data_IF_057881920988
#
_entry.id   IF_057881920988
#
_cell.length_a   1.000
_cell.length_b   1.000
_cell.length_c   1.000
_cell.angle_alpha   90.00
_cell.angle_beta   90.00
_cell.angle_gamma   90.00
#
_symmetry.space_group_name_H-M   'P 1'
#
loop_
_entity.id
_entity.type
_entity.pdbx_description
1 polymer ?
#
# COMPACT_ATOMS: atom_id res chain seq x y z
N UNK A 1 50.57 0.41 13.89
CA UNK A 1 49.61 -0.47 13.85
C UNK A 1 47.97 0.61 13.67
N UNK A 2 47.86 -0.09 12.17
CA UNK A 2 46.95 1.15 11.50
C UNK A 2 45.67 0.57 12.14
N UNK A 3 45.02 2.15 12.57
CA UNK A 3 43.35 1.79 12.83
C UNK A 3 42.66 1.71 12.04
N UNK A 4 42.72 0.80 11.27
CA UNK A 4 41.37 0.68 9.94
C UNK A 4 39.95 1.00 10.70
N UNK A 5 40.05 2.97 10.02
CA UNK A 5 38.44 2.88 10.26
C UNK A 5 38.19 2.24 9.08
N UNK A 6 36.78 1.04 9.27
CA UNK A 6 35.72 1.12 8.02
C UNK A 6 35.37 1.68 8.00
N UNK A 7 34.75 2.74 6.73
CA UNK A 7 33.79 3.59 6.04
C UNK A 7 32.77 2.21 5.83
N UNK A 8 32.14 1.95 6.21
CA UNK A 8 30.86 1.34 5.70
C UNK A 8 29.96 2.16 5.44
N UNK A 9 29.85 3.06 4.14
CA UNK A 9 28.49 3.21 3.04
C UNK A 9 27.16 2.10 3.19
N UNK A 10 27.26 1.44 4.43
CA UNK A 10 25.74 0.45 4.78
C UNK A 10 24.18 1.01 4.60
N UNK A 11 23.67 0.22 3.56
CA UNK A 11 22.71 0.59 3.68
C UNK A 11 21.65 0.16 4.50
N UNK A 12 20.52 1.14 4.96
CA UNK A 12 19.47 0.97 6.54
C UNK A 12 19.16 -0.41 6.14
N UNK A 13 18.70 -1.07 5.03
CA UNK A 13 18.20 -2.06 4.90
C UNK A 13 18.97 -3.28 3.55
N UNK A 14 19.46 -4.53 4.13
CA UNK A 14 20.27 -5.49 3.16
C UNK A 14 19.49 -5.52 1.93
N UNK A 15 19.56 -5.59 0.78
CA UNK A 15 18.96 -5.80 -0.56
C UNK A 15 19.07 -6.85 -0.60
N UNK A 16 19.86 -7.44 -0.47
CA UNK A 16 20.59 -8.94 -0.82
C UNK A 16 18.92 -9.75 -0.11
N UNK A 17 18.96 -9.81 1.31
CA UNK A 17 17.27 -10.60 2.07
C UNK A 17 16.85 -9.90 1.46
N UNK A 18 16.56 -8.47 1.15
CA UNK A 18 14.89 -8.33 0.46
C UNK A 18 14.76 -8.70 -0.72
N UNK A 19 15.21 -9.10 -1.47
CA UNK A 19 15.18 -9.50 -3.23
C UNK A 19 15.27 -10.50 -3.42
N UNK A 20 15.69 -11.37 -1.83
CA UNK A 20 15.83 -12.83 -2.09
C UNK A 20 14.37 -13.49 -1.60
N UNK A 21 13.49 -12.71 -0.72
CA UNK A 21 12.61 -13.10 0.05
C UNK A 21 11.43 -12.46 -0.97
N UNK A 22 11.67 -11.81 -1.73
CA UNK A 22 10.56 -11.41 -2.87
C UNK A 22 11.07 -11.89 -3.85
N UNK A 23 12.00 -12.66 -4.40
CA UNK A 23 12.12 -14.06 -5.12
C UNK A 23 11.26 -14.76 -5.14
N UNK A 24 11.75 -15.45 -3.72
CA UNK A 24 11.56 -17.04 -3.28
C UNK A 24 10.17 -16.99 -2.95
N UNK A 25 9.27 -15.88 -1.92
CA UNK A 25 7.92 -15.85 -1.56
C UNK A 25 7.20 -15.06 -2.15
N UNK A 26 7.44 -13.80 -2.57
CA UNK A 26 7.15 -12.59 -3.36
C UNK A 26 6.81 -11.80 -2.39
N UNK A 27 7.20 -11.51 -1.26
CA UNK A 27 6.63 -10.62 -0.27
C UNK A 27 8.15 -10.60 1.06
N UNK A 28 8.70 -9.21 1.54
CA UNK A 28 9.28 -8.88 2.65
C UNK A 28 8.94 -8.25 3.59
N UNK A 29 9.32 -8.38 4.90
CA UNK A 29 8.57 -8.27 5.87
C UNK A 29 10.29 -7.31 6.56
N UNK A 30 10.33 -6.01 6.59
CA UNK A 30 11.19 -5.13 7.11
C UNK A 30 10.88 -4.38 8.54
N UNK A 31 11.77 -4.65 9.11
CA UNK A 31 11.61 -3.94 10.48
C UNK A 31 12.25 -2.66 10.69
N UNK A 32 11.95 -2.20 11.51
CA UNK A 32 12.51 -0.67 11.96
C UNK A 32 12.47 0.51 10.54
N UNK A 33 11.27 0.24 9.57
CA UNK A 33 11.50 1.42 9.05
C UNK A 33 10.83 3.09 9.92
N UNK A 34 9.96 2.83 10.97
CA UNK A 34 9.99 4.03 11.44
C UNK A 34 10.29 3.26 13.37
N UNK A 35 10.33 3.99 14.19
CA UNK A 35 10.84 4.05 15.35
C UNK A 35 9.40 3.93 16.31
N UNK A 36 9.29 3.34 17.69
CA UNK A 36 7.78 3.42 17.87
C UNK A 36 7.18 4.75 18.35
N UNK A 37 8.62 5.80 19.02
CA UNK A 37 7.67 6.65 19.33
C UNK A 37 7.48 7.91 17.71
N UNK A 38 8.11 7.45 16.67
CA UNK A 38 7.42 7.91 15.48
C UNK A 38 6.09 7.64 15.07
N UNK A 39 6.01 5.91 15.15
CA UNK A 39 4.40 4.98 15.14
C UNK A 39 3.33 5.53 15.89
N UNK A 40 4.14 5.97 17.46
CA UNK A 40 2.59 6.52 18.47
C UNK A 40 2.59 7.88 18.01
N UNK A 41 3.79 8.80 17.74
CA UNK A 41 3.19 10.06 16.95
C UNK A 41 2.20 9.85 15.70
N UNK A 42 1.88 9.11 14.88
CA UNK A 42 1.34 9.26 14.08
C UNK A 42 0.12 8.72 14.08
N UNK A 43 -0.17 7.49 15.08
CA UNK A 43 -1.09 6.95 15.64
C UNK A 43 -2.39 8.44 16.21
N UNK A 44 -1.59 8.87 17.17
CA UNK A 44 -2.01 10.02 18.39
C UNK A 44 -3.13 11.15 16.82
N UNK A 45 -2.09 11.52 15.78
CA UNK A 45 -2.29 12.06 14.87
C UNK A 45 -3.82 11.39 13.59
N UNK A 46 -3.82 9.97 13.75
CA UNK A 46 -4.67 9.61 13.36
C UNK A 46 -5.90 9.46 14.05
N UNK A 47 -5.73 9.54 15.29
CA UNK A 47 -6.81 9.18 16.59
C UNK A 47 -7.37 10.90 16.88
N UNK A 48 -6.55 11.93 16.51
CA UNK A 48 -7.01 13.07 16.38
C UNK A 48 -8.05 13.32 15.48
N UNK A 49 -7.59 12.48 14.06
CA UNK A 49 -9.18 12.82 12.68
C UNK A 49 -9.78 12.07 13.06
N UNK A 50 -9.78 10.62 13.74
CA UNK A 50 -10.89 9.71 13.90
C UNK A 50 -12.24 10.71 14.47
N UNK A 51 -11.28 11.54 16.16
CA UNK A 51 -12.25 12.14 16.83
C UNK A 51 -13.36 13.35 16.46
N UNK A 52 -13.12 13.80 15.22
CA UNK A 52 -13.94 14.30 14.08
C UNK A 52 -14.81 13.96 13.84
N UNK A 53 -15.15 13.05 13.32
CA UNK A 53 -16.21 12.12 13.35
C UNK A 53 -17.35 11.94 14.28
N UNK A 54 -18.46 12.60 13.96
CA UNK A 54 -19.54 12.26 15.06
C UNK A 54 -19.46 10.72 15.71
N UNK A 55 -19.96 10.64 17.42
CA UNK A 55 -20.20 9.29 17.98
C UNK A 55 -20.70 8.29 17.23
N UNK A 56 -21.24 8.38 16.34
CA UNK A 56 -22.58 7.62 15.87
C UNK A 56 -21.73 7.10 14.10
N UNK A 57 -20.82 8.22 14.17
CA UNK A 57 -20.31 7.55 12.34
C UNK A 57 -18.57 7.45 12.49
N UNK A 58 -18.82 6.81 11.34
CA UNK A 58 -17.15 6.12 11.10
C UNK A 58 -16.73 6.55 9.64
N UNK A 59 -15.57 6.43 9.36
CA UNK A 59 -15.22 6.91 8.28
C UNK A 59 -15.50 6.14 7.22
N UNK A 60 -15.64 6.52 5.94
CA UNK A 60 -15.98 5.66 4.74
C UNK A 60 -14.99 4.51 4.41
N UNK A 61 -15.01 3.43 4.63
CA UNK A 61 -14.44 2.10 4.23
C UNK A 61 -15.04 0.83 3.80
N UNK A 62 -13.89 0.30 2.90
CA UNK A 62 -14.05 -1.00 2.52
C UNK A 62 -12.74 -1.75 2.67
N UNK A 63 -13.15 -3.10 3.45
CA UNK A 63 -12.57 -3.96 3.49
C UNK A 63 -11.17 -3.52 4.56
N UNK A 64 -11.45 -2.53 5.17
CA UNK A 64 -10.81 -1.95 5.98
C UNK A 64 -9.87 -0.70 5.79
N UNK A 65 -10.08 -0.30 4.52
CA UNK A 65 -9.06 0.93 3.51
C UNK A 65 -10.36 1.88 3.62
N UNK A 66 -9.30 2.99 3.75
CA UNK A 66 -10.33 4.75 4.14
C UNK A 66 -9.25 4.50 2.50
N UNK A 67 -10.06 4.91 1.56
CA UNK A 67 -9.92 5.44 -0.01
C UNK A 67 -10.10 6.82 -0.17
N UNK A 68 -10.69 8.00 0.84
CA UNK A 68 -11.70 8.87 0.59
C UNK A 68 -10.88 10.00 1.75
N UNK A 69 -11.77 11.05 1.80
CA UNK A 69 -11.66 12.09 2.66
C UNK A 69 -9.83 12.58 2.53
N UNK A 70 -9.38 12.46 1.64
CA UNK A 70 -7.78 12.92 0.99
C UNK A 70 -6.74 12.48 2.45
N UNK A 71 -7.35 11.53 2.85
CA UNK A 71 -6.39 10.58 4.24
C UNK A 71 -5.13 10.63 3.39
N UNK A 72 -4.63 10.18 2.42
CA UNK A 72 -3.47 9.86 1.50
C UNK A 72 -2.68 11.26 1.65
N UNK A 73 -2.87 12.31 1.90
CA UNK A 73 -2.45 13.42 2.15
C UNK A 73 -2.40 14.54 3.51
N UNK A 74 -2.58 13.33 4.37
CA UNK A 74 -3.09 13.62 5.67
C UNK A 74 -1.11 13.96 6.04
N UNK A 75 -0.88 14.48 7.26
CA UNK A 75 0.30 15.26 8.13
C UNK A 75 1.25 13.53 8.22
N UNK A 76 0.48 12.81 8.93
CA UNK A 76 0.90 11.29 9.27
C UNK A 76 1.50 10.79 8.30
N UNK A 77 0.33 10.51 6.89
CA UNK A 77 0.64 10.03 5.85
C UNK A 77 1.83 9.94 5.02
N UNK A 78 1.91 11.64 5.18
CA UNK A 78 3.25 12.25 4.59
C UNK A 78 4.51 11.85 5.19
N UNK A 79 4.25 11.53 6.43
CA UNK A 79 5.56 11.38 7.62
C UNK A 79 6.24 10.21 7.18
N UNK A 80 4.79 9.09 7.12
CA UNK A 80 5.40 7.69 6.67
C UNK A 80 5.42 7.80 5.51
N UNK A 81 4.88 7.81 4.76
CA UNK A 81 5.42 7.97 3.26
C UNK A 81 7.02 8.15 3.09
N UNK A 82 7.18 9.70 3.13
CA UNK A 82 8.92 9.90 3.52
C UNK A 82 9.71 8.98 4.22
N UNK A 83 9.35 8.41 5.36
CA UNK A 83 9.77 7.21 6.09
C UNK A 83 10.31 5.81 5.43
N UNK A 84 9.24 5.23 4.32
CA UNK A 84 9.17 4.75 3.69
C UNK A 84 10.03 4.80 2.70
N UNK A 85 10.74 5.66 2.18
CA UNK A 85 11.43 5.83 0.86
C UNK A 85 12.45 5.17 0.93
N UNK A 86 13.20 4.80 2.00
CA UNK A 86 14.47 4.24 1.88
C UNK A 86 14.34 3.09 1.75
N UNK A 87 13.37 1.97 1.94
CA UNK A 87 13.01 1.15 1.35
C UNK A 87 13.28 0.75 0.27
N UNK A 88 12.21 1.49 -0.52
CA UNK A 88 12.15 1.54 -2.22
C UNK A 88 13.04 1.87 -2.75
N UNK A 89 14.25 2.74 -2.42
CA UNK A 89 15.50 3.43 -2.83
C UNK A 89 16.89 1.61 -2.32
N UNK A 90 16.56 1.26 -1.66
CA UNK A 90 16.78 -0.11 -1.52
C UNK A 90 16.77 -1.44 -2.80
N UNK A 91 15.33 -1.29 -2.81
CA UNK A 91 14.41 -2.30 -3.51
C UNK A 91 15.46 -2.16 -4.77
N UNK A 92 14.54 -0.69 -5.29
CA UNK A 92 14.83 -0.32 -6.93
C UNK A 92 16.16 -0.01 -7.32
N UNK A 93 17.30 0.40 -5.94
CA UNK A 93 18.52 0.87 -6.45
C UNK A 93 18.84 2.74 -6.93
N UNK A 94 17.35 3.02 -6.50
CA UNK A 94 17.78 4.44 -7.29
C UNK A 94 17.16 5.39 -6.13
N UNK A 95 16.98 6.71 -5.95
CA UNK A 95 16.65 7.95 -5.05
C UNK A 95 15.48 8.54 -6.39
N UNK A 96 15.31 8.17 -7.68
CA UNK A 96 14.74 9.00 -8.54
C UNK A 96 13.69 7.82 -8.66
N UNK A 97 12.44 7.94 -6.80
CA UNK A 97 11.16 7.72 -7.22
C UNK A 97 10.06 8.59 -7.50
N UNK A 98 9.22 7.94 -7.73
CA UNK A 98 7.82 8.22 -8.05
C UNK A 98 6.66 7.45 -6.66
N UNK A 99 6.10 7.86 -6.12
CA UNK A 99 5.30 7.63 -4.37
C UNK A 99 3.56 7.46 -4.89
N UNK A 100 3.27 6.69 -4.87
CA UNK A 100 1.43 6.78 -4.87
C UNK A 100 0.60 7.42 -3.70
N UNK A 101 0.02 7.92 -3.78
CA UNK A 101 -1.01 8.83 -2.96
C UNK A 101 -2.11 8.25 -2.66
N UNK A 102 -1.62 6.94 -1.90
CA UNK A 102 -2.90 5.69 -1.63
C UNK A 102 -3.66 5.75 -0.30
N UNK A 103 -4.22 4.76 -0.24
CA UNK A 103 -5.32 4.54 1.41
C UNK A 103 -4.25 4.52 2.74
N UNK A 104 -5.23 4.23 3.91
CA UNK A 104 -4.84 3.90 4.75
C UNK A 104 -5.53 2.80 5.28
N UNK A 105 -5.37 1.90 6.10
CA UNK A 105 -6.27 1.09 7.22
C UNK A 105 -5.74 1.41 8.61
N UNK A 106 -7.28 1.73 8.97
CA UNK A 106 -7.56 1.93 10.58
C UNK A 106 -8.72 1.35 10.52
N UNK A 107 -8.41 0.36 11.94
CA UNK A 107 -9.74 -0.57 12.66
C UNK A 107 -9.44 -0.65 13.79
N UNK A 108 -11.02 -0.68 14.54
CA UNK A 108 -10.78 -1.00 16.41
C UNK A 108 -10.57 -2.35 16.25
N UNK A 109 -10.21 -3.18 17.05
CA UNK A 109 -10.29 -4.78 17.53
C UNK A 109 -12.04 -5.06 17.58
N UNK A 110 -11.93 -6.02 17.16
CA UNK A 110 -13.59 -6.58 16.68
C UNK A 110 -14.09 -6.78 18.42
N UNK A 111 -13.18 -6.87 19.66
CA UNK A 111 -14.05 -6.62 20.97
C UNK A 111 -15.03 -5.31 20.92
N UNK A 112 -14.14 -4.29 20.48
CA UNK A 112 -14.70 -2.89 20.70
C UNK A 112 -15.86 -2.20 20.15
N UNK A 113 -17.00 -2.41 20.75
CA UNK A 113 -18.35 -1.76 19.99
C UNK A 113 -17.83 -0.59 18.95
N UNK A 114 -17.92 -1.41 17.68
CA UNK A 114 -18.32 0.17 16.87
C UNK A 114 -18.81 1.37 16.51
N UNK A 115 -18.60 2.64 17.26
CA UNK A 115 -19.67 3.62 16.80
C UNK A 115 -20.27 3.72 15.52
N UNK A 116 -22.02 3.82 15.49
CA UNK A 116 -22.39 4.31 14.13
C UNK A 116 -23.31 3.12 13.75
N UNK A 117 -23.08 1.58 14.66
CA UNK A 117 -24.44 0.33 13.92
C UNK A 117 -23.86 0.02 12.68
N UNK A 118 -22.69 0.17 11.74
CA UNK A 118 -22.56 -0.66 10.65
C UNK A 118 -22.93 -1.72 10.30
N UNK A 119 -23.70 -1.61 9.04
CA UNK A 119 -23.80 -3.12 8.13
C UNK A 119 -22.95 -3.93 8.54
N UNK A 120 -23.07 -5.18 8.92
CA UNK A 120 -22.17 -6.31 9.07
C UNK A 120 -22.13 -6.44 7.50
N UNK A 121 -20.83 -5.86 7.62
CA UNK A 121 -19.72 -5.91 6.17
C UNK A 121 -19.84 -7.51 5.54
N UNK A 122 -19.60 -8.10 4.63
CA UNK A 122 -19.15 -9.03 4.60
C UNK A 122 -17.60 -9.33 4.79
N UNK A 123 -17.17 -8.45 5.04
CA UNK A 123 -15.53 -8.36 5.94
C UNK A 123 -15.81 -8.80 6.84
N UNK A 124 -16.74 -8.21 7.68
CA UNK A 124 -16.93 -9.37 8.90
C UNK A 124 -17.47 -10.04 9.46
N UNK A 125 -17.76 -11.23 7.90
CA UNK A 125 -17.94 -12.48 8.23
C UNK A 125 -16.71 -13.68 8.07
N UNK A 126 -16.54 -14.30 9.22
CA UNK A 126 -16.06 -15.62 9.38
C UNK A 126 -15.42 -16.39 8.33
N UNK A 127 -14.21 -16.80 7.64
CA UNK A 127 -14.11 -17.19 6.24
C UNK A 127 -14.05 -15.92 5.27
N UNK A 128 -14.26 -15.24 5.33
CA UNK A 128 -13.96 -13.97 3.93
C UNK A 128 -13.07 -13.84 3.96
N UNK A 129 -12.87 -13.58 2.47
CA UNK A 129 -11.73 -13.92 1.47
C UNK A 129 -12.07 -12.84 0.00
N UNK A 130 -10.92 -11.99 0.02
CA UNK A 130 -11.17 -11.02 -1.48
C UNK A 130 -9.42 -11.14 -1.83
N UNK A 131 -8.77 -12.49 -1.76
CA UNK A 131 -7.89 -12.77 -2.46
C UNK A 131 -7.65 -12.38 -4.00
N UNK A 132 -6.89 -11.37 -4.23
CA UNK A 132 -6.89 -10.46 -5.29
C UNK A 132 -5.24 -10.47 -6.44
N UNK A 133 -5.07 -10.48 -7.39
CA UNK A 133 -4.08 -10.17 -7.90
C UNK A 133 -4.34 -8.29 -8.24
N UNK A 134 -3.25 -7.61 -8.18
CA UNK A 134 -3.42 -5.98 -8.73
C UNK A 134 -2.64 -5.47 -9.84
N UNK A 135 -2.45 -6.97 -10.48
CA UNK A 135 -1.63 -6.63 -11.93
C UNK A 135 -2.34 -7.73 -12.71
N UNK A 136 -3.20 -6.96 -13.61
CA UNK A 136 -3.46 -7.81 -14.89
C UNK A 136 -2.67 -8.69 -15.94
N UNK A 137 -2.96 -9.58 -16.55
CA UNK A 137 -2.19 -9.80 -17.90
C UNK A 137 -1.97 -9.01 -18.78
N UNK A 138 -2.17 -7.77 -18.79
CA UNK A 138 -2.03 -6.92 -19.91
C UNK A 138 -0.55 -6.31 -19.23
N UNK A 139 0.17 -6.97 -18.38
CA UNK A 139 0.81 -6.45 -17.76
C UNK A 139 2.53 -7.72 -17.85
N UNK A 140 3.54 -7.71 -18.44
CA UNK A 140 4.71 -8.78 -18.35
C UNK A 140 5.56 -8.46 -17.16
N UNK A 141 5.63 -9.49 -16.27
CA UNK A 141 6.65 -9.53 -15.90
C UNK A 141 6.38 -8.70 -14.20
N UNK A 142 7.70 -8.31 -13.86
CA UNK A 142 7.57 -7.12 -12.73
C UNK A 142 6.95 -5.79 -13.20
N UNK A 143 6.09 -4.79 -12.06
CA UNK A 143 5.85 -3.59 -12.89
C UNK A 143 5.90 -2.70 -11.24
N UNK A 144 5.16 -3.18 -10.06
CA UNK A 144 5.70 -2.42 -8.73
C UNK A 144 5.61 -3.65 -7.59
N UNK A 145 6.69 -3.04 -6.77
CA UNK A 145 6.36 -4.03 -5.69
C UNK A 145 5.52 -3.15 -4.39
N UNK A 146 4.49 -3.74 -4.36
CA UNK A 146 3.72 -2.86 -3.27
C UNK A 146 3.89 -2.50 -1.59
N UNK A 147 3.14 -1.51 -1.03
CA UNK A 147 4.33 -1.68 0.37
C UNK A 147 2.96 -1.03 1.48
N UNK A 148 3.03 -1.90 2.94
CA UNK A 148 1.93 -1.56 3.46
C UNK A 148 2.62 -1.19 5.02
N UNK A 149 3.10 0.20 5.74
CA UNK A 149 3.66 0.13 6.87
C UNK A 149 2.72 0.11 8.19
N UNK A 150 3.23 -0.89 8.95
CA UNK A 150 2.80 -0.68 10.15
C UNK A 150 3.16 0.10 11.68
N UNK A 151 2.00 1.08 11.90
CA UNK A 151 2.32 1.71 12.92
C UNK A 151 1.81 0.82 14.25
N UNK A 152 1.48 -0.16 13.96
CA UNK A 152 1.05 -0.87 15.77
C UNK A 152 1.50 -2.48 14.81
N UNK A 153 2.04 -2.98 16.29
CA UNK A 153 2.45 -4.29 16.39
C UNK A 153 1.16 -5.39 15.62
N UNK A 154 1.55 -6.53 14.80
CA UNK A 154 0.94 -7.22 14.57
C UNK A 154 1.35 -9.28 15.01
N UNK A 155 0.47 -9.84 15.04
CA UNK A 155 1.12 -11.33 15.61
C UNK A 155 -0.06 -11.72 14.34
N UNK A 156 0.22 -13.29 13.94
CA UNK A 156 -1.06 -13.69 12.87
C UNK A 156 -2.12 -13.67 13.79
N UNK A 157 -2.76 -13.29 14.87
CA UNK A 157 -4.03 -13.32 14.82
C UNK A 157 -4.23 -11.73 14.91
N UNK A 158 -3.62 -11.12 14.63
CA UNK A 158 -4.05 -9.74 14.32
C UNK A 158 -4.96 -9.42 12.78
N UNK A 159 -4.64 -7.92 12.65
CA UNK A 159 -5.04 -7.35 11.65
C UNK A 159 -3.85 -7.54 10.47
N UNK A 160 -3.72 -8.78 9.71
CA UNK A 160 -2.90 -9.05 8.71
C UNK A 160 -3.23 -8.82 7.38
N UNK A 161 -1.91 -8.27 6.36
CA UNK A 161 -2.20 -8.96 4.89
C UNK A 161 -2.01 -10.72 4.83
N UNK A 162 -2.97 -11.39 4.09
CA UNK A 162 -2.71 -12.14 3.94
C UNK A 162 -2.14 -12.41 2.34
N UNK A 163 -1.21 -13.21 2.17
CA UNK A 163 -0.67 -14.24 0.89
C UNK A 163 -0.88 -15.21 0.89
N UNK A 164 -0.85 -15.61 -0.77
CA UNK A 164 -0.67 -16.59 -1.10
C UNK A 164 0.92 -17.05 -1.41
N UNK A 165 1.94 -17.06 -0.25
CA UNK A 165 3.18 -17.41 -0.89
C UNK A 165 3.71 -18.18 -2.27
N UNK A 166 4.36 -17.27 -3.02
CA UNK A 166 5.39 -18.26 -4.45
C UNK A 166 4.00 -17.96 -5.96
N UNK A 167 3.07 -17.52 -5.32
CA UNK A 167 1.82 -17.31 -6.31
C UNK A 167 1.91 -16.19 -7.88
N UNK A 168 3.08 -15.46 -7.18
CA UNK A 168 3.58 -14.52 -8.07
C UNK A 168 5.00 -15.17 -8.89
N UNK A 169 4.80 -16.41 -8.53
CA UNK A 169 5.58 -17.20 -9.65
C UNK A 169 5.10 -18.38 -11.11
N UNK A 170 3.55 -18.18 -10.66
CA UNK A 170 2.34 -18.76 -11.19
C UNK A 170 1.32 -17.67 -11.80
N UNK A 171 1.89 -16.77 -12.08
CA UNK A 171 1.36 -15.61 -12.55
C UNK A 171 0.77 -15.58 -14.51
N UNK A 172 1.46 -16.09 -14.96
CA UNK A 172 1.24 -16.14 -16.25
C UNK A 172 0.48 -17.99 -16.88
N UNK A 173 0.97 -18.67 -15.51
CA UNK A 173 0.43 -20.06 -15.91
C UNK A 173 -1.37 -20.12 -15.34
N UNK A 174 -1.30 -19.18 -14.17
CA UNK A 174 -2.49 -18.78 -13.58
C UNK A 174 -3.73 -18.27 -14.79
N UNK A 175 -3.23 -17.15 -15.75
CA UNK A 175 -3.80 -16.15 -16.38
C UNK A 175 -4.17 -17.07 -17.84
N UNK A 176 -2.75 -18.15 -18.28
CA UNK A 176 -3.29 -19.14 -19.39
C UNK A 176 -4.76 -20.21 -18.84
N UNK A 177 -4.46 -20.53 -17.63
CA UNK A 177 -5.73 -21.46 -17.14
C UNK A 177 -7.09 -21.39 -16.80
N UNK A 178 -7.05 -19.83 -16.64
CA UNK A 178 -7.87 -18.95 -16.47
C UNK A 178 -8.33 -18.08 -17.09
N UNK A 179 -8.48 -17.68 -18.47
CA UNK A 179 -8.67 -16.43 -19.27
C UNK A 179 -9.64 -15.64 -18.91
N UNK A 180 -10.60 -16.08 -18.11
CA UNK A 180 -11.97 -15.59 -17.97
C UNK A 180 -11.01 -14.32 -16.91
N UNK A 181 -10.23 -14.99 -15.58
CA UNK A 181 -9.35 -14.20 -14.81
C UNK A 181 -8.80 -12.65 -15.58
N UNK A 182 -8.42 -13.06 -16.63
CA UNK A 182 -7.26 -12.07 -17.37
C UNK A 182 -8.19 -11.49 -17.43
N UNK A 183 -9.69 -11.15 -18.65
CA UNK A 183 -10.44 -10.32 -18.77
C UNK A 183 -11.07 -9.83 -17.68
N UNK A 184 -11.15 -10.36 -17.09
CA UNK A 184 -11.81 -9.40 -15.33
C UNK A 184 -10.98 -8.22 -14.70
N UNK A 185 -9.91 -9.20 -14.81
CA UNK A 185 -8.60 -8.34 -14.21
C UNK A 185 -7.92 -6.84 -15.74
N UNK A 186 -8.15 -7.16 -16.45
CA UNK A 186 -8.15 -5.99 -17.30
C UNK A 186 -9.34 -5.24 -17.38
N UNK A 187 -10.33 -5.50 -17.38
CA UNK A 187 -11.74 -4.64 -16.77
C UNK A 187 -11.84 -4.06 -16.18
N UNK A 188 -11.29 -4.73 -15.10
CA UNK A 188 -11.19 -3.81 -13.77
C UNK A 188 -10.09 -2.93 -12.98
N UNK A 189 -9.22 -2.88 -14.13
CA UNK A 189 -8.21 -1.35 -14.28
C UNK A 189 -6.93 -2.23 -13.12
N UNK A 190 -6.75 -3.77 -13.28
CA UNK A 190 -5.64 -4.78 -12.74
C UNK A 190 -6.23 -5.24 -11.83
N UNK A 191 -7.35 -4.55 -11.14
CA UNK A 191 -7.70 -5.42 -9.99
C UNK A 191 -8.18 -6.99 -10.40
N UNK A 192 -7.74 -8.18 -10.02
CA UNK A 192 -8.40 -9.03 -9.95
C UNK A 192 -8.89 -9.98 -8.99
N UNK A 193 -10.02 -9.93 -8.57
CA UNK A 193 -10.78 -10.72 -7.42
C UNK A 193 -10.81 -11.92 -7.69
N UNK A 194 -10.25 -12.77 -6.92
CA UNK A 194 -9.87 -14.94 -7.26
C UNK A 194 -11.80 -15.14 -6.53
N UNK A 195 -12.19 -16.22 -7.64
CA UNK A 195 -13.00 -17.14 -7.46
C UNK A 195 -12.14 -18.35 -6.15
N UNK A 196 -13.59 -19.20 -6.25
CA UNK A 196 -13.19 -20.28 -4.94
C UNK A 196 -12.17 -20.99 -5.95
N UNK A 197 -12.82 -21.40 -7.01
CA UNK A 197 -11.98 -22.52 -7.95
C UNK A 197 -10.60 -22.29 -8.52
N UNK A 198 -10.59 -20.67 -8.27
CA UNK A 198 -9.22 -20.34 -8.51
C UNK A 198 -8.28 -20.19 -7.51
N UNK A 199 -9.09 -19.71 -6.59
CA UNK A 199 -7.82 -20.24 -4.76
C UNK A 199 -7.66 -21.54 -4.76
N UNK A 200 -8.38 -22.56 -4.99
CA UNK A 200 -8.27 -23.54 -4.97
C UNK A 200 -7.14 -24.40 -5.79
N UNK A 201 -7.07 -23.45 -7.10
CA UNK A 201 -6.12 -24.19 -8.17
C UNK A 201 -4.35 -23.32 -7.50
N UNK A 202 -4.20 -22.41 -6.39
CA UNK A 202 -3.59 -22.33 -6.09
C UNK A 202 -2.48 -23.28 -5.00
N UNK A 203 -3.94 -23.40 -4.62
CA UNK A 203 -3.88 -24.11 -3.18
C UNK A 203 -2.76 -25.80 -3.75
N UNK A 204 -3.72 -25.98 -4.96
CA UNK A 204 -2.89 -27.13 -5.31
C UNK A 204 -1.49 -27.27 -5.94
N UNK A 205 -1.76 -25.70 -6.64
CA UNK A 205 -0.10 -25.30 -7.21
C UNK A 205 0.91 -25.30 -5.45
N UNK A 206 0.76 -25.33 -4.57
CA UNK A 206 1.56 -25.57 -3.15
C UNK A 206 1.50 -24.05 -2.86
N UNK A 207 0.69 -23.32 -3.19
CA UNK A 207 0.76 -21.90 -2.81
C UNK A 207 -0.58 -22.09 -1.81
N UNK A 208 0.07 -21.91 -0.17
CA UNK A 208 -0.74 -21.98 1.17
C UNK A 208 -0.95 -20.54 1.46
N UNK A 209 -2.44 -20.15 2.28
CA UNK A 209 -2.68 -19.05 2.57
C UNK A 209 -2.05 -18.61 4.06
N UNK A 210 -1.16 -17.84 3.94
CA UNK A 210 -0.47 -17.13 5.16
C UNK A 210 -0.57 -15.89 5.39
N UNK A 211 -0.89 -15.48 6.63
CA UNK A 211 -0.71 -14.42 7.98
C UNK A 211 0.23 -13.81 7.75
N UNK A 212 1.17 -12.62 7.24
CA UNK A 212 2.41 -12.09 7.53
C UNK A 212 1.81 -10.87 8.58
N UNK A 213 2.67 -11.13 10.05
CA UNK A 213 3.17 -10.78 10.94
C UNK A 213 4.12 -8.85 10.47
N UNK A 214 3.64 -8.06 11.31
CA UNK A 214 4.72 -6.91 10.52
C UNK A 214 5.00 -6.41 12.25
N UNK A 215 6.03 -6.11 12.73
CA UNK A 215 6.48 -5.72 13.92
C UNK A 215 6.36 -3.75 13.98
N UNK A 216 5.62 -3.03 15.14
CA UNK A 216 5.68 -2.02 15.18
C UNK A 216 6.66 -1.41 14.27
N UNK A 217 6.27 -0.05 13.10
CA UNK A 217 7.17 0.56 12.56
C UNK A 217 7.81 0.19 11.65
N UNK A 218 7.28 -1.40 11.33
CA UNK A 218 7.92 -2.19 10.22
C UNK A 218 7.13 -1.97 8.65
N UNK A 219 7.24 -2.36 7.76
CA UNK A 219 6.58 -2.87 6.39
C UNK A 219 6.25 -3.87 6.02
N UNK A 220 5.76 -4.64 5.09
CA UNK A 220 5.63 -5.42 4.52
C UNK A 220 5.69 -4.97 2.87
N UNK A 221 6.71 -5.70 2.47
CA UNK A 221 6.79 -5.12 0.16
C UNK A 221 6.15 -6.25 -0.10
N UNK A 222 5.66 -6.09 -0.90
CA UNK A 222 5.19 -7.61 -1.87
C UNK A 222 5.27 -7.24 -3.56
N UNK A 223 5.12 -8.52 -4.11
CA UNK A 223 4.91 -7.89 -5.97
C UNK A 223 3.59 -7.66 -6.13
N UNK A 224 3.94 -7.15 -7.15
CA UNK A 224 1.97 -7.04 -7.48
C UNK A 224 1.41 -8.26 -8.35
N UNK A 225 2.02 -9.42 -8.52
CA UNK A 225 1.70 -10.29 -9.01
C UNK A 225 1.49 -11.23 -7.66
N UNK A 226 1.72 -10.91 -6.81
CA UNK A 226 1.51 -11.85 -5.42
C UNK A 226 0.23 -11.93 -4.97
N UNK A 227 -0.90 -12.99 -4.97
CA UNK A 227 -1.65 -13.03 -4.84
C UNK A 227 -2.22 -12.36 -2.68
N UNK A 228 -3.11 -11.81 -2.82
CA UNK A 228 -3.15 -11.38 -1.26
C UNK A 228 -4.47 -10.93 -0.64
N UNK A 229 -5.07 -10.25 -0.01
CA UNK A 229 -5.70 -9.68 0.92
C UNK A 229 -5.64 -8.93 2.17
N UNK A 230 -6.93 -8.16 2.46
CA UNK A 230 -6.30 -7.86 4.52
C UNK A 230 -7.75 -8.89 5.00
N UNK A 231 -6.87 -9.55 6.24
CA UNK A 231 -7.66 -10.20 7.10
C UNK A 231 -8.49 -9.44 7.81
N UNK A 232 -9.43 -9.65 8.94
CA UNK A 232 -9.82 -9.12 9.84
C UNK A 232 -9.60 -10.52 11.41
N UNK A 233 -9.01 -10.01 11.93
CA UNK A 233 -8.70 -10.67 13.40
C UNK A 233 -10.45 -11.62 13.56
N UNK A 234 -10.25 -12.84 14.21
CA UNK A 234 -11.14 -13.35 15.28
C UNK A 234 -11.45 -12.47 17.07
N UNK A 235 -12.26 -12.40 17.19
CA UNK A 235 -12.77 -12.31 18.57
C UNK A 235 -12.67 -13.17 19.88
N UNK A 236 -12.00 -12.71 20.37
CA UNK A 236 -11.30 -13.32 21.58
C UNK A 236 -9.74 -13.95 21.56
N UNK A 237 -9.00 -13.53 20.49
CA UNK A 237 -7.97 -13.67 20.27
C UNK A 237 -7.39 -12.86 21.55
N UNK A 238 -5.41 -13.08 21.48
CA UNK A 238 -4.71 -12.46 22.53
C UNK A 238 -4.33 -11.08 21.98
N UNK A 239 -3.91 -10.31 22.66
CA UNK A 239 -3.80 -8.98 22.54
C UNK A 239 -5.40 -8.03 22.11
N UNK A 240 -6.40 -8.48 22.40
CA UNK A 240 -7.65 -8.06 21.75
C UNK A 240 -7.10 -6.50 22.13
N UNK A 241 -6.65 -6.19 22.26
CA UNK A 241 -6.69 -4.40 22.23
C UNK A 241 -6.07 -3.78 21.43
N UNK A 242 -5.76 -4.49 20.59
CA UNK A 242 -4.32 -3.62 19.37
C UNK A 242 -5.77 -3.50 18.26
N UNK A 243 -5.47 -2.28 17.62
CA UNK A 243 -5.83 -1.53 16.45
C UNK A 243 -5.22 -1.75 15.49
N UNK A 244 -5.86 -1.65 14.20
CA UNK A 244 -4.91 -1.49 12.65
C UNK A 244 -4.99 -0.44 12.62
N UNK A 245 -3.52 0.34 12.25
CA UNK A 245 -3.19 1.51 11.56
C UNK A 245 -2.01 0.94 10.58
N UNK A 246 -2.22 1.13 9.60
CA UNK A 246 -1.71 0.67 8.22
C UNK A 246 -1.64 1.82 7.19
N UNK A 247 -0.89 2.37 6.61
CA UNK A 247 -0.48 3.65 5.83
C UNK A 247 0.35 2.45 4.35
N UNK A 248 -0.64 2.55 2.92
CA UNK A 248 -0.08 2.11 1.94
C UNK A 248 0.32 3.21 1.02
N UNK A 249 1.66 2.42 0.57
CA UNK A 249 2.76 3.12 -0.05
C UNK A 249 3.20 2.53 -0.96
N UNK A 250 3.19 2.38 -1.87
CA UNK A 250 3.90 1.98 -3.14
C UNK A 250 4.82 3.24 -4.31
N UNK A 251 6.30 2.82 -4.14
CA UNK A 251 6.98 3.52 -4.99
C UNK A 251 7.82 2.71 -6.15
N UNK A 252 8.19 3.39 -7.26
CA UNK A 252 8.88 2.86 -8.72
C UNK A 252 9.59 4.10 -9.11
N UNK A 253 10.39 3.45 -10.18
CA UNK A 253 11.99 4.73 -10.58
C UNK A 253 11.15 5.56 -11.50
N UNK A 254 11.24 6.81 -11.33
CA UNK A 254 10.42 8.02 -11.80
C UNK A 254 10.81 7.85 -13.56
N UNK A 255 11.83 7.02 -13.45
CA UNK A 255 12.48 6.67 -15.20
C UNK A 255 10.62 5.67 -15.84
N UNK A 256 10.16 5.51 -14.94
CA UNK A 256 8.98 4.46 -15.25
C UNK A 256 7.91 5.28 -16.18
N UNK A 257 7.68 7.03 -15.93
CA UNK A 257 6.95 7.06 -15.96
C UNK A 257 6.38 7.96 -17.38
N UNK A 258 5.26 8.09 -18.20
CA UNK A 258 4.83 8.34 -18.90
C UNK A 258 4.69 10.15 -18.76
N UNK A 259 4.55 10.86 -20.03
CA UNK A 259 4.39 12.62 -19.29
C UNK A 259 3.13 12.53 -19.20
N UNK A 260 2.14 11.90 -19.53
CA UNK A 260 0.50 11.67 -19.14
C UNK A 260 0.67 11.55 -17.75
N UNK A 261 1.31 10.09 -17.29
CA UNK A 261 0.91 9.86 -15.84
C UNK A 261 1.95 10.65 -14.79
N UNK A 262 2.41 11.75 -15.44
CA UNK A 262 3.20 12.77 -14.53
C UNK A 262 2.46 13.73 -14.60
N UNK A 263 2.00 13.95 -14.94
CA UNK A 263 0.95 15.05 -15.19
C UNK A 263 -0.45 14.89 -14.19
N UNK A 264 -0.65 13.90 -14.69
CA UNK A 264 -1.74 13.31 -13.15
C UNK A 264 -1.56 13.20 -11.68
N UNK A 265 -0.03 12.40 -11.99
CA UNK A 265 0.00 12.96 -10.38
C UNK A 265 0.15 14.24 -9.75
N UNK A 266 0.77 15.33 -10.93
CA UNK A 266 1.15 16.65 -10.56
C UNK A 266 -0.59 17.16 -9.98
N UNK A 267 -1.63 17.07 -10.80
CA UNK A 267 -2.91 17.46 -10.76
C UNK A 267 -3.33 16.95 -9.11
N UNK A 268 -3.08 15.38 -9.08
CA UNK A 268 -3.73 15.00 -7.72
C UNK A 268 -2.80 15.61 -6.08
N UNK A 269 -1.72 15.81 -6.53
CA UNK A 269 -0.73 16.55 -5.74
C UNK A 269 -1.65 17.92 -5.71
N UNK A 270 -2.16 18.75 -6.24
CA UNK A 270 -2.22 19.91 -6.32
C UNK A 270 -3.79 20.14 -5.92
N UNK A 271 -4.65 18.93 -6.13
CA UNK A 271 -5.81 18.91 -6.00
C UNK A 271 -6.30 18.13 -4.88
N UNK A 272 -5.03 17.48 -3.80
CA UNK A 272 -5.00 16.74 -3.30
C UNK A 272 -5.50 14.88 -3.68
N UNK A 273 -5.95 14.65 -4.53
CA UNK A 273 -6.27 13.61 -5.10
C UNK A 273 -6.10 12.03 -4.65
N UNK A 274 -6.28 11.47 -3.98
CA UNK A 274 -5.70 10.07 -3.88
C UNK A 274 -5.98 9.22 -5.01
N UNK A 275 -4.37 8.04 -5.23
CA UNK A 275 -4.38 7.22 -6.29
C UNK A 275 -4.39 5.88 -6.39
N UNK A 276 -4.37 5.19 -6.82
CA UNK A 276 -4.06 3.41 -6.58
C UNK A 276 -2.66 3.62 -6.19
N UNK A 277 -2.05 2.14 -6.14
CA UNK A 277 -1.08 2.03 -5.58
C UNK A 277 -0.03 1.89 -7.28
N UNK A 278 -0.75 2.07 -8.02
CA UNK A 278 0.34 2.64 -9.09
C UNK A 278 0.89 4.34 -9.07
N UNK A 279 2.40 4.16 -9.30
CA UNK A 279 3.01 5.28 -8.72
C UNK A 279 3.97 5.76 -9.87
N UNK A 280 4.10 5.11 -11.28
CA UNK A 280 4.64 5.94 -12.27
C UNK A 280 4.02 5.45 -13.27
N UNK A 281 3.13 4.35 -13.77
CA UNK A 281 2.56 4.07 -14.59
C UNK A 281 1.01 3.46 -14.33
N UNK A 282 0.61 4.36 -15.59
CA UNK A 282 -1.33 4.09 -15.57
C UNK A 282 -1.72 4.71 -14.23
N UNK A 283 -1.67 5.92 -14.07
CA UNK A 283 -1.78 6.35 -12.80
C UNK A 283 -3.33 6.87 -12.82
N UNK A 284 -3.86 6.27 -11.52
CA UNK A 284 -5.43 6.47 -11.73
C UNK A 284 -5.99 6.81 -10.04
N UNK A 285 -7.35 7.78 -10.42
CA UNK A 285 -7.36 8.20 -9.17
C UNK A 285 -8.49 7.19 -8.21
N UNK A 286 -8.90 7.31 -7.05
CA UNK A 286 -9.71 6.75 -6.15
C UNK A 286 -10.93 8.06 -6.72
N UNK A 287 -12.45 7.13 -6.70
CA UNK A 287 -13.31 8.47 -6.81
C UNK A 287 -13.41 8.84 -5.37
N UNK A 288 -13.47 10.16 -5.56
CA UNK A 288 -13.54 11.70 -4.62
C UNK A 288 -15.16 11.52 -4.45
N UNK A 289 -15.52 10.88 -2.84
CA UNK A 289 -16.23 10.87 -2.36
C UNK A 289 -16.73 12.18 -1.69
N UNK A 290 -16.88 13.36 -1.93
CA UNK A 290 -17.40 14.63 -1.72
C UNK A 290 -18.57 14.51 -1.37
N UNK A 291 -18.32 15.16 0.36
CA UNK A 291 -20.18 15.66 0.89
C UNK A 291 -20.41 16.94 -0.13
N UNK A 292 -21.77 16.18 -0.79
CA UNK A 292 -22.74 17.64 -1.73
C UNK A 292 -23.49 18.56 -0.29
N UNK A 293 -23.30 19.36 0.06
CA UNK A 293 -24.32 19.73 0.83
C UNK A 293 -25.67 20.29 -0.39
N UNK A 294 -26.66 19.52 -0.21
CA UNK A 294 -28.36 19.06 -0.67
C UNK A 294 -28.05 18.57 -1.55
N UNK A 295 -27.56 17.52 -2.67
CA UNK A 295 -26.88 16.32 -3.11
C UNK A 295 -27.22 14.98 -2.46
N UNK A 296 -27.70 13.91 -3.10
CA UNK A 296 -27.84 12.40 -2.99
C UNK A 296 -27.07 11.97 -3.11
N UNK A 297 -25.71 12.63 -2.33
CA UNK A 297 -24.13 11.99 -1.89
C UNK A 297 -23.82 11.63 -0.64
N UNK A 298 -23.14 10.65 0.04
CA UNK A 298 -23.11 10.47 1.71
C UNK A 298 -22.33 11.74 2.14
N UNK A 299 -23.25 12.12 3.00
CA UNK A 299 -23.06 13.57 3.88
C UNK A 299 -22.37 13.18 4.85
N UNK A 300 -20.92 13.57 4.62
CA UNK A 300 -19.94 13.29 6.14
C UNK A 300 -20.16 14.69 6.52
N UNK A 301 -19.90 14.65 7.75
CA UNK A 301 -19.83 15.62 8.60
C UNK A 301 -18.51 16.19 8.88
N UNK A 302 -17.55 15.61 8.60
CA UNK A 302 -16.19 15.85 8.53
C UNK A 302 -15.52 16.62 7.41
N UNK A 303 -15.21 17.74 8.20
CA UNK A 303 -14.24 18.47 6.81
C UNK A 303 -13.04 18.36 6.29
N UNK A 304 -13.35 17.88 4.68
CA UNK A 304 -11.90 17.11 4.08
C UNK A 304 -10.65 18.13 3.73
N UNK A 305 -9.48 17.26 3.76
CA UNK A 305 -8.20 18.38 3.94
C UNK A 305 -8.47 19.26 2.76
N UNK A 306 -7.78 20.38 3.06
CA UNK A 306 -8.41 21.58 2.19
C UNK A 306 -6.46 22.20 2.08
N UNK A 307 -5.19 21.53 2.36
CA UNK A 307 -4.11 22.55 2.23
C UNK A 307 -3.41 21.30 2.33
N UNK A 308 -2.10 21.06 1.52
CA UNK A 308 -0.99 20.42 1.06
C UNK A 308 -0.77 20.63 2.73
N UNK A 309 -0.29 19.66 3.79
CA UNK A 309 0.86 19.88 5.41
C UNK A 309 2.40 20.38 5.05
N UNK A 310 2.71 21.10 5.52
CA UNK A 310 3.70 21.57 5.69
C UNK A 310 5.26 20.36 5.73
N UNK A 311 5.08 19.26 5.64
CA UNK A 311 6.15 17.75 5.67
C UNK A 311 5.96 17.53 3.75
N UNK A 312 4.21 18.08 3.51
CA UNK A 312 4.27 17.57 1.92
C UNK A 312 4.99 18.44 1.29
N UNK A 313 5.20 19.56 1.67
CA UNK A 313 5.55 21.02 0.65
C UNK A 313 7.54 20.56 0.48
N UNK A 314 8.00 19.89 1.32
CA UNK A 314 9.36 19.83 1.26
C UNK A 314 9.72 18.85 -0.46
N UNK A 315 10.72 19.64 -0.50
CA UNK A 315 11.40 19.05 -2.06
C UNK A 315 11.63 17.46 -2.24
N UNK A 316 11.58 16.90 -0.81
CA UNK A 316 11.31 15.65 -0.88
C UNK A 316 10.06 15.17 -1.26
N UNK A 317 9.10 15.36 -0.84
CA UNK A 317 7.48 15.22 -1.02
C UNK A 317 7.59 15.79 -2.58
N UNK A 318 7.74 17.41 -2.48
CA UNK A 318 7.44 17.43 -4.49
C UNK A 318 8.04 17.05 -5.37
N UNK A 319 9.12 16.09 -5.10
CA UNK A 319 10.26 14.83 -6.04
C UNK A 319 9.48 13.48 -5.80
N UNK A 320 8.82 12.96 -5.08
CA UNK A 320 7.83 11.80 -4.72
C UNK A 320 6.60 12.30 -5.52
N UNK A 321 5.97 13.62 -5.02
CA UNK A 321 4.68 13.35 -6.22
C UNK A 321 5.11 13.83 -7.91
N UNK A 322 5.97 14.27 -8.66
CA UNK A 322 6.56 14.56 -9.93
C UNK A 322 6.07 16.06 -10.15
N UNK A 323 6.24 17.09 -9.02
CA UNK A 323 5.82 18.00 -9.41
C UNK A 323 7.36 18.90 -9.27
N UNK A 324 8.46 18.15 -9.06
CA UNK A 324 9.82 18.80 -9.02
C UNK A 324 10.22 17.54 -10.22
N UNK A 325 11.09 17.90 -10.95
CA UNK A 325 11.64 16.70 -11.87
C UNK A 325 13.35 16.59 -11.27
N UNK A 326 13.57 14.99 -11.70
CA UNK A 326 14.79 14.34 -11.46
C UNK A 326 15.85 14.71 -12.43
N UNK A 327 16.44 15.48 -12.37
CA UNK A 327 17.88 15.36 -13.01
C UNK A 327 18.29 13.62 -13.18
N UNK A 328 18.26 13.18 -14.65
CA UNK A 328 18.83 11.74 -15.11
C UNK A 328 20.12 11.43 -15.47
N UNK A 329 21.00 13.08 -15.68
CA UNK A 329 22.65 13.34 -15.74
C UNK A 329 23.07 13.67 -14.84
N UNK A 330 23.07 13.46 -13.69
CA UNK A 330 23.77 14.03 -12.49
C UNK A 330 23.95 12.93 -12.52
N UNK A 331 24.59 11.44 -12.80
CA UNK A 331 25.39 10.80 -12.93
C UNK A 331 25.26 9.62 -11.10
N UNK A 332 24.28 10.12 -10.51
CA UNK A 332 23.40 8.91 -9.74
C UNK A 332 22.87 7.81 -10.02
N UNK A 333 22.15 6.97 -9.84
CA UNK A 333 21.95 5.24 -9.95
C UNK A 333 20.48 6.03 -10.79
N UNK A 334 19.67 6.08 -11.57
CA UNK A 334 18.78 5.55 -12.37
C UNK A 334 17.81 4.59 -11.96
N UNK A 335 18.03 3.41 -11.13
CA UNK A 335 17.15 2.75 -10.96
C UNK A 335 17.59 1.54 -11.97
N UNK A 336 16.65 0.40 -12.20
CA UNK A 336 16.95 -1.08 -12.99
C UNK A 336 16.97 -0.43 -14.70
N UNK A 337 17.74 -1.11 -15.43
CA UNK A 337 18.27 -0.90 -16.92
C UNK A 337 16.92 -1.17 -17.83
N UNK A 338 15.91 -1.66 -17.17
CA UNK A 338 15.08 -2.42 -17.66
C UNK A 338 13.71 -1.68 -17.64
N UNK A 339 12.24 -1.48 -18.29
CA UNK A 339 11.29 -0.81 -18.05
C UNK A 339 10.16 -1.79 -18.03
N UNK A 340 9.03 -1.73 -17.48
CA UNK A 340 7.98 -2.95 -17.36
C UNK A 340 7.40 -2.77 -18.33
N UNK A 341 6.74 -4.14 -19.06
CA UNK A 341 6.36 -4.31 -20.80
C UNK A 341 5.25 -4.55 -20.16
N UNK A 342 4.60 -4.04 -21.47
CA UNK A 342 2.81 -3.95 -21.40
C UNK A 342 2.71 -4.86 -22.58
N UNK A 343 1.43 -5.90 -22.52
CA UNK A 343 1.24 -7.00 -23.53
C UNK A 343 0.01 -6.31 -24.49
N UNK A 344 -0.08 -6.18 -25.70
CA UNK A 344 -0.85 -5.30 -26.77
C UNK A 344 -2.49 -6.18 -26.73
#
# INVERSE_FOLDING_TARGET
METHTSDTTGTKFDREIIMKELEEKGYCVIPNVLTSDECDVNIAAYRDWLAKFPEDEWPLNDESLIMTYRIGHSEPTWKVRLAAKKVFETVWQTKKLLSSFDSVAISPPPEQRQAGGRPVSSFAMPGYTWLHLDQSSSRHGLHCYQGAVYLEETCQTDYCLRVLPKSHKLFREFYDAFPEAAERGVKQQDFCQLLNEEITWYEQHGCHLTKVAVPKGGTVVWDSRLVHDNCKPERGRPNCDRWRFVVFVCMAPARWTTPKDLDKKRHAYHHLRMTTHWPAQNVTYFEEQVPKLGGAGPKTSVPLLEQLPEVAKSDEARMLAGVLEYDFEDGEPNGPDWKPVWVE
#
